data_IF_587370676658
#
_entry.id   IF_587370676658
#
_cell.length_a   1.000
_cell.length_b   1.000
_cell.length_c   1.000
_cell.angle_alpha   90.00
_cell.angle_beta   90.00
_cell.angle_gamma   90.00
#
_symmetry.space_group_name_H-M   'P 1'
#
loop_
_entity.id
_entity.type
_entity.pdbx_description
1 polymer ?
#
# COMPACT_ATOMS: atom_id res chain seq x y z
N UNK A 1 -15.36 -8.45 4.95
CA UNK A 1 -15.11 -6.72 5.59
C UNK A 1 -14.70 -6.00 4.05
N UNK A 2 -15.52 -4.70 4.11
CA UNK A 2 -15.73 -3.77 3.54
C UNK A 2 -14.88 -2.53 3.56
N UNK A 3 -14.90 -2.55 4.84
CA UNK A 3 -13.92 -1.22 5.22
C UNK A 3 -12.61 -1.82 6.08
N UNK A 4 -11.28 -0.95 5.47
CA UNK A 4 -10.40 -1.04 6.15
C UNK A 4 -9.40 0.04 6.49
N UNK A 5 -9.74 0.72 7.86
CA UNK A 5 -9.22 1.59 7.93
C UNK A 5 -7.38 1.41 9.22
N UNK A 6 -6.15 1.50 8.39
CA UNK A 6 -4.97 1.34 9.47
C UNK A 6 -4.51 2.22 9.16
N UNK A 7 -4.52 3.40 8.73
CA UNK A 7 -4.31 4.94 8.78
C UNK A 7 -3.58 5.28 10.43
N UNK A 8 -2.87 6.15 10.36
CA UNK A 8 -2.56 6.65 11.70
C UNK A 8 -1.09 5.76 12.74
N UNK A 9 -0.59 5.04 12.43
CA UNK A 9 -0.29 4.02 13.18
C UNK A 9 1.18 3.50 13.14
N UNK A 10 1.73 2.79 13.66
CA UNK A 10 3.17 2.25 13.57
C UNK A 10 3.53 1.07 12.79
N UNK A 11 2.46 0.79 11.88
CA UNK A 11 3.00 -0.42 11.00
C UNK A 11 4.25 -0.32 10.36
N UNK A 12 5.02 -1.22 10.05
CA UNK A 12 5.86 -1.02 9.36
C UNK A 12 6.37 -2.28 8.71
N UNK A 13 7.09 -2.29 7.41
CA UNK A 13 7.53 -3.56 6.94
C UNK A 13 6.71 -3.84 5.50
N UNK A 14 7.34 -4.36 4.56
CA UNK A 14 5.59 -4.29 3.58
C UNK A 14 4.22 -5.11 3.60
N UNK A 15 3.45 -4.54 2.50
CA UNK A 15 2.45 -4.86 2.87
C UNK A 15 2.10 -6.63 2.44
N UNK A 16 1.42 -7.26 2.99
CA UNK A 16 1.49 -8.93 2.68
C UNK A 16 0.85 -9.33 1.72
N UNK A 17 0.95 -10.21 0.31
CA UNK A 17 0.54 -10.44 -0.63
C UNK A 17 -1.08 -10.51 -0.54
N UNK A 18 -0.80 -11.68 0.87
CA UNK A 18 -2.49 -12.06 1.38
C UNK A 18 -3.22 -10.86 1.27
N UNK A 19 -3.07 -9.53 1.20
CA UNK A 19 -3.86 -8.59 1.20
C UNK A 19 -4.85 -8.45 -0.47
N UNK A 20 -4.33 -9.06 -1.10
CA UNK A 20 -4.94 -9.63 -2.05
C UNK A 20 -6.20 -10.61 -1.85
N UNK A 21 -6.51 -11.22 -1.22
CA UNK A 21 -7.39 -12.05 -0.88
C UNK A 21 -8.56 -11.35 0.10
N UNK A 22 -8.55 -10.29 -0.02
CA UNK A 22 -9.55 -9.44 0.79
C UNK A 22 -10.49 -9.13 -0.52
N UNK A 23 -10.83 -10.18 -0.85
CA UNK A 23 -11.82 -9.33 -2.72
C UNK A 23 -13.04 -9.33 -1.93
N UNK A 24 -13.71 -8.74 -1.04
CA UNK A 24 -14.72 -7.93 -0.71
C UNK A 24 -14.31 -6.11 -0.40
N UNK A 25 -12.76 -5.81 -0.24
CA UNK A 25 -12.75 -4.86 0.18
C UNK A 25 -13.00 -3.44 -0.50
N UNK A 26 -13.76 -2.82 -0.13
CA UNK A 26 -13.86 -1.32 -0.98
C UNK A 26 -13.42 -0.26 -0.39
N UNK A 27 -13.08 -0.13 0.92
CA UNK A 27 -12.52 1.23 0.83
C UNK A 27 -10.99 0.32 2.06
N UNK A 28 -9.91 1.28 2.23
CA UNK A 28 -8.67 1.02 2.64
C UNK A 28 -7.90 1.72 2.95
N UNK A 29 -7.40 2.31 3.75
CA UNK A 29 -6.46 3.02 4.68
C UNK A 29 -5.28 2.64 4.74
N UNK A 30 -4.01 3.28 4.74
CA UNK A 30 -2.91 2.63 5.39
C UNK A 30 -2.24 3.72 5.69
N UNK A 31 -2.51 4.88 5.40
CA UNK A 31 -1.82 6.53 5.28
C UNK A 31 -1.28 6.64 7.06
N UNK A 32 -0.08 7.40 6.88
CA UNK A 32 0.68 7.38 7.83
C UNK A 32 0.88 6.27 8.43
N UNK A 33 1.84 5.93 8.20
CA UNK A 33 2.32 4.13 8.83
C UNK A 33 3.94 4.84 8.53
N UNK A 34 4.66 3.36 8.90
CA UNK A 34 5.91 3.44 8.50
C UNK A 34 6.29 2.28 7.54
N UNK A 35 5.40 2.12 6.95
CA UNK A 35 5.11 0.67 5.83
C UNK A 35 6.21 0.82 4.26
N UNK A 36 6.53 0.00 4.14
CA UNK A 36 8.12 -0.28 2.81
C UNK A 36 7.85 -1.22 1.79
N UNK A 37 8.68 -1.09 0.79
CA UNK A 37 8.63 -1.66 -0.44
C UNK A 37 7.47 -1.46 -1.97
N UNK A 38 7.33 -2.16 -2.41
CA UNK A 38 6.32 -2.92 -3.18
C UNK A 38 4.88 -3.03 -2.85
N UNK A 39 4.50 -1.84 -3.47
CA UNK A 39 2.60 -1.85 -3.08
C UNK A 39 2.12 -3.11 -3.68
N UNK A 40 2.04 -4.10 -3.58
CA UNK A 40 1.32 -5.83 -3.94
C UNK A 40 0.32 -4.91 -5.26
N UNK A 41 0.84 -5.57 -6.34
CA UNK A 41 -0.24 -5.49 -7.91
C UNK A 41 -1.27 -6.73 -7.31
N UNK A 42 -1.94 -6.56 -6.38
CA UNK A 42 -2.79 -7.69 -6.75
C UNK A 42 -4.09 -7.06 -7.32
N UNK A 43 -4.99 -8.12 -7.80
CA UNK A 43 -6.09 -7.70 -8.40
C UNK A 43 -7.28 -6.51 -7.06
N UNK A 44 -7.38 -6.60 -6.32
CA UNK A 44 -7.97 -5.73 -5.38
C UNK A 44 -7.27 -4.57 -5.08
N UNK A 45 -5.90 -4.70 -4.68
CA UNK A 45 -5.38 -3.06 -4.13
C UNK A 45 -5.12 -1.96 -5.67
N UNK A 46 -5.23 -3.17 -6.86
CA UNK A 46 -4.97 -2.06 -8.38
C UNK A 46 -6.56 -1.43 -8.30
N UNK A 47 -7.70 -2.35 -7.78
CA UNK A 47 -9.01 -1.67 -7.87
C UNK A 47 -9.01 -0.16 -6.75
N UNK A 48 -8.10 -0.04 -5.68
CA UNK A 48 -7.77 0.93 -4.94
C UNK A 48 -6.82 2.04 -5.57
N UNK A 49 -6.90 2.78 -6.75
CA UNK A 49 -5.96 3.63 -7.47
C UNK A 49 -5.81 5.31 -6.26
N UNK A 50 -6.65 5.83 -5.42
CA UNK A 50 -6.29 6.43 -4.88
C UNK A 50 -4.79 6.52 -3.68
N UNK A 51 -3.89 7.51 -4.27
CA UNK A 51 -2.54 7.49 -3.54
C UNK A 51 -2.47 8.10 -2.52
N UNK A 52 -3.45 8.53 -1.86
CA UNK A 52 -4.09 9.59 -0.71
C UNK A 52 -3.76 7.93 0.21
N UNK A 53 -4.57 6.68 -0.04
CA UNK A 53 -4.55 5.83 1.56
C UNK A 53 -3.18 5.30 1.52
N UNK A 54 -2.42 5.50 0.74
CA UNK A 54 -0.63 5.27 1.07
C UNK A 54 0.26 6.20 1.28
N UNK A 55 -0.48 7.60 1.38
CA UNK A 55 0.57 8.03 1.51
C UNK A 55 0.98 8.83 3.10
N UNK A 56 2.11 9.12 3.26
CA UNK A 56 2.78 9.46 4.50
C UNK A 56 3.30 7.93 5.07
N UNK A 57 3.48 7.12 3.97
CA UNK A 57 4.74 5.76 3.99
C UNK A 57 6.16 6.19 3.36
N UNK A 58 7.24 6.59 4.22
CA UNK A 58 8.11 7.45 3.13
C UNK A 58 8.93 6.27 2.41
N UNK A 59 8.70 4.38 2.71
CA UNK A 59 9.45 3.58 2.20
C UNK A 59 8.39 2.77 1.03
N UNK A 60 6.97 3.59 0.79
CA UNK A 60 6.40 2.47 0.09
C UNK A 60 6.38 3.14 -1.29
N UNK A 61 6.21 2.32 -2.40
CA UNK A 61 6.59 2.44 -3.63
C UNK A 61 5.56 1.85 -4.68
N UNK A 62 5.60 2.13 -5.76
CA UNK A 62 4.77 1.50 -6.69
C UNK A 62 3.11 1.73 -6.72
N UNK A 63 2.26 1.85 -8.10
CA UNK A 63 1.59 1.64 -8.44
C UNK A 63 0.34 1.71 -7.24
N UNK A 64 -0.41 3.14 -6.99
CA UNK A 64 -0.43 4.41 -7.48
C UNK A 64 0.38 5.09 -6.84
N UNK A 65 1.27 4.90 -6.17
CA UNK A 65 2.55 6.02 -5.74
C UNK A 65 3.12 5.91 -6.73
N UNK A 66 4.45 6.66 -6.84
CA UNK A 66 5.97 6.52 -7.84
C UNK A 66 6.51 5.54 -7.82
N UNK A 67 7.10 4.80 -8.79
CA UNK A 67 7.62 3.35 -9.18
C UNK A 67 8.75 3.98 -8.14
N UNK A 68 9.18 2.17 -7.98
CA UNK A 68 10.23 1.95 -7.26
C UNK A 68 11.78 2.42 -7.55
N UNK A 69 12.41 3.47 -7.38
CA UNK A 69 13.83 3.47 -7.95
C UNK A 69 14.52 2.73 -6.93
N UNK A 70 14.69 1.84 -7.84
CA UNK A 70 16.03 0.82 -7.44
C UNK A 70 17.15 1.58 -7.56
N UNK A 71 17.85 1.41 -6.75
CA UNK A 71 19.19 2.36 -6.08
C UNK A 71 19.90 1.18 -6.99
N UNK A 72 20.46 0.75 -8.07
CA UNK A 72 21.05 0.15 -8.17
C UNK A 72 21.85 0.35 -9.61
N UNK A 73 21.06 1.50 -10.28
CA UNK A 73 22.17 2.27 -11.37
C UNK A 73 22.90 2.86 -10.72
N UNK A 74 24.48 2.49 -10.16
CA UNK A 74 25.24 3.15 -10.32
C UNK A 74 26.78 2.20 -11.52
#
# INVERSE_FOLDING_TARGET
LESLDLSLNRLSGEIPPSFAGLKSITALNFSSNNLSGLIPMSDQLRTLPDPSIYSKNPGLCGFPLEGCVDSSTS
#
